data_IF_676516027375
#
_entry.id   IF_676516027375
#
_cell.length_a   1.000
_cell.length_b   1.000
_cell.length_c   1.000
_cell.angle_alpha   90.00
_cell.angle_beta   90.00
_cell.angle_gamma   90.00
#
_symmetry.space_group_name_H-M   'P 1'
#
loop_
_entity.id
_entity.type
_entity.pdbx_description
1 polymer ?
#
# COMPACT_ATOMS: atom_id res chain seq x y z
N UNK A 1 -22.09 -6.06 -0.01
CA UNK A 1 -21.88 -4.30 0.00
C UNK A 1 -22.24 -4.07 -1.26
N UNK A 2 -21.59 -4.42 -2.50
CA UNK A 2 -21.93 -3.95 -3.84
C UNK A 2 -23.31 -4.27 -4.33
N UNK A 3 -23.87 -5.59 -4.00
CA UNK A 3 -25.34 -5.65 -4.02
C UNK A 3 -25.71 -4.82 -2.86
N UNK A 4 -26.09 -4.49 -1.71
CA UNK A 4 -26.69 -3.67 -1.23
C UNK A 4 -26.76 -2.16 -1.56
N UNK A 5 -25.50 -1.76 -2.06
CA UNK A 5 -25.52 -0.20 -2.93
C UNK A 5 -26.43 -0.61 -4.16
N UNK A 6 -26.15 -1.55 -5.09
CA UNK A 6 -27.18 -1.03 -6.23
C UNK A 6 -28.25 -1.10 -6.15
N UNK A 7 -28.86 -1.14 -4.44
CA UNK A 7 -30.23 -1.53 -4.42
C UNK A 7 -30.81 -0.86 -3.85
N UNK A 8 -29.89 -0.26 -2.54
CA UNK A 8 -30.64 0.64 -1.64
C UNK A 8 -29.88 2.12 -1.20
N UNK A 9 -28.94 2.46 -2.24
CA UNK A 9 -28.03 3.51 -1.91
C UNK A 9 -27.53 4.38 -3.09
N UNK A 10 -26.98 3.50 -3.90
CA UNK A 10 -26.31 4.06 -4.91
C UNK A 10 -25.02 5.07 -4.80
N UNK A 11 -24.40 4.49 -4.13
CA UNK A 11 -23.50 5.65 -4.08
C UNK A 11 -21.99 4.78 -5.03
N UNK A 12 -21.30 5.83 -5.58
CA UNK A 12 -20.24 5.45 -6.24
C UNK A 12 -18.88 4.48 -5.86
N UNK A 13 -18.70 5.77 -4.33
CA UNK A 13 -17.92 5.26 -3.55
C UNK A 13 -18.13 3.85 -3.16
N UNK A 14 -19.21 3.35 -2.58
CA UNK A 14 -19.18 1.56 -2.30
C UNK A 14 -19.04 1.14 -2.90
N UNK A 15 -19.16 1.40 -4.64
CA UNK A 15 -19.21 0.65 -5.40
C UNK A 15 -17.47 0.28 -5.88
N UNK A 16 -16.67 1.35 -5.77
CA UNK A 16 -15.15 1.29 -5.78
C UNK A 16 -14.34 0.44 -4.16
N UNK A 17 -14.73 1.12 -3.19
CA UNK A 17 -14.10 0.20 -2.05
C UNK A 17 -14.84 -1.38 -2.12
N UNK A 18 -16.07 -1.69 -2.60
CA UNK A 18 -16.30 -3.04 -3.15
C UNK A 18 -15.47 -3.66 -4.05
N UNK A 19 -15.10 -3.15 -5.11
CA UNK A 19 -14.09 -3.66 -6.30
C UNK A 19 -12.70 -3.51 -5.57
N UNK A 20 -12.22 -2.55 -5.25
CA UNK A 20 -10.97 -2.54 -4.51
C UNK A 20 -10.80 -4.31 -3.51
N UNK A 21 -11.73 -3.82 -2.60
CA UNK A 21 -11.72 -5.42 -1.97
C UNK A 21 -11.96 -6.43 -2.53
N UNK A 22 -12.79 -6.61 -3.60
CA UNK A 22 -12.59 -7.99 -4.49
C UNK A 22 -10.99 -8.16 -5.37
N UNK A 23 -10.37 -6.91 -5.82
CA UNK A 23 -9.00 -6.98 -6.44
C UNK A 23 -8.42 -7.55 -5.68
N UNK A 24 -8.06 -7.03 -4.04
CA UNK A 24 -7.62 -7.94 -3.06
C UNK A 24 -7.57 -8.96 -2.84
N UNK A 25 -8.72 -9.44 -2.63
CA UNK A 25 -8.88 -10.72 -2.08
C UNK A 25 -8.61 -11.98 -3.59
N UNK A 26 -8.89 -11.49 -4.24
CA UNK A 26 -8.29 -12.03 -5.62
C UNK A 26 -6.96 -12.01 -6.14
N UNK A 27 -6.31 -10.90 -5.65
CA UNK A 27 -5.19 -10.90 -5.46
C UNK A 27 -4.43 -11.96 -4.75
N UNK A 28 -3.38 -12.96 -5.48
CA UNK A 28 -2.29 -13.80 -4.29
C UNK A 28 -2.03 -12.42 -3.41
N UNK A 29 -1.76 -12.86 -2.27
CA UNK A 29 -1.37 -11.84 -1.42
C UNK A 29 0.58 -11.59 -1.66
N UNK A 30 0.87 -12.49 -2.02
CA UNK A 30 2.18 -12.64 -2.12
C UNK A 30 3.56 -12.01 -3.70
N UNK A 31 2.14 -12.72 -4.68
CA UNK A 31 2.38 -12.72 -6.21
C UNK A 31 1.10 -11.40 -6.46
N UNK A 32 1.35 -10.64 -5.86
CA UNK A 32 -0.41 -9.79 -6.32
C UNK A 32 -0.12 -8.60 -6.54
N UNK A 33 -1.11 -7.72 -6.76
CA UNK A 33 -1.39 -6.29 -7.14
C UNK A 33 -1.05 -5.33 -6.21
N UNK A 34 -1.17 -6.28 -4.69
CA UNK A 34 -0.64 -5.31 -3.51
C UNK A 34 0.84 -4.92 -3.41
N UNK A 35 1.57 -5.79 -4.42
CA UNK A 35 3.19 -5.78 -4.48
C UNK A 35 3.77 -5.61 -5.95
N UNK A 36 2.88 -4.69 -6.61
CA UNK A 36 3.09 -4.47 -7.96
C UNK A 36 3.24 -2.88 -8.60
N UNK A 37 3.33 -2.04 -8.99
CA UNK A 37 3.38 -0.91 -9.33
C UNK A 37 2.59 -0.58 -10.14
N UNK A 38 2.13 -1.11 -10.81
CA UNK A 38 0.46 -1.62 -11.01
C UNK A 38 -0.72 -1.39 -10.14
N UNK A 39 -0.27 -2.00 -8.86
CA UNK A 39 -1.60 -1.84 -8.44
C UNK A 39 -1.20 -0.80 -7.26
N UNK A 40 -0.25 -0.21 -7.32
CA UNK A 40 0.34 0.93 -6.02
C UNK A 40 -0.43 2.10 -7.13
N UNK A 41 -0.13 1.90 -8.84
CA UNK A 41 -1.26 3.24 -8.98
C UNK A 41 -2.40 3.12 -9.22
N UNK A 42 -2.89 1.67 -9.46
CA UNK A 42 -4.80 1.33 -9.37
C UNK A 42 -5.28 2.03 -8.03
N UNK A 43 -4.42 1.91 -6.83
CA UNK A 43 -5.18 1.94 -5.11
C UNK A 43 -4.43 3.22 -4.84
N UNK A 44 -3.74 4.10 -5.64
CA UNK A 44 -3.84 5.71 -5.39
C UNK A 44 -4.84 6.72 -6.02
N UNK A 45 -4.51 6.19 -7.42
CA UNK A 45 -6.18 6.71 -8.39
C UNK A 45 -7.46 6.09 -7.85
N UNK A 46 -7.57 5.38 -6.73
CA UNK A 46 -9.04 5.11 -6.17
C UNK A 46 -8.83 5.94 -5.21
N UNK A 47 -8.12 6.21 -4.46
CA UNK A 47 -7.87 6.92 -2.91
C UNK A 47 -8.34 8.23 -3.26
N UNK A 48 -7.44 8.73 -4.45
CA UNK A 48 -7.29 10.34 -5.03
C UNK A 48 -8.77 10.41 -5.29
N UNK A 49 -9.58 9.41 -6.02
CA UNK A 49 -11.22 9.66 -5.71
C UNK A 49 -11.90 10.02 -4.68
N UNK A 50 -11.22 8.78 -3.72
CA UNK A 50 -11.95 8.74 -2.01
C UNK A 50 -11.47 10.17 -1.63
N UNK A 51 -10.40 11.07 -1.94
CA UNK A 51 -9.57 12.31 -0.69
C UNK A 51 -10.59 13.13 -1.65
N UNK A 52 -10.96 13.20 -2.72
CA UNK A 52 -11.68 14.64 -3.15
C UNK A 52 -12.89 14.44 -2.58
N UNK A 53 -13.79 13.25 -2.68
CA UNK A 53 -15.20 13.18 -2.05
C UNK A 53 -15.14 13.73 -0.86
N UNK A 54 -14.26 13.54 0.04
CA UNK A 54 -14.22 13.66 1.21
C UNK A 54 -13.79 14.52 2.29
N UNK A 55 -12.92 15.24 0.72
CA UNK A 55 -12.16 16.95 1.43
C UNK A 55 -11.04 16.39 1.94
N UNK A 56 -10.43 15.34 1.91
CA UNK A 56 -9.15 14.45 2.65
C UNK A 56 -7.97 14.95 2.19
N UNK A 57 -7.19 16.47 2.54
CA UNK A 57 -6.34 16.83 1.94
C UNK A 57 -5.15 15.94 1.79
N UNK A 58 -4.39 15.57 1.08
CA UNK A 58 -3.09 14.82 1.18
C UNK A 58 -2.90 13.38 1.08
N UNK A 59 -4.29 12.87 2.06
CA UNK A 59 -4.05 11.77 2.23
C UNK A 59 -3.77 10.29 0.90
N UNK A 60 -4.04 11.02 -0.28
CA UNK A 60 -3.38 10.43 -2.14
C UNK A 60 -2.21 10.02 -1.47
N UNK A 61 -1.38 11.34 -1.60
CA UNK A 61 0.24 11.90 -1.77
C UNK A 61 0.72 11.21 -0.45
N UNK A 62 0.09 10.83 0.89
CA UNK A 62 0.67 10.08 1.73
C UNK A 62 0.69 8.18 1.75
N UNK A 63 -0.66 8.22 0.79
CA UNK A 63 -0.91 6.89 0.54
C UNK A 63 0.18 6.18 -0.33
N UNK A 64 0.52 7.28 -1.43
CA UNK A 64 1.38 6.96 -2.63
C UNK A 64 2.68 6.74 -2.48
N UNK A 65 3.54 7.37 -1.21
CA UNK A 65 4.31 7.81 -1.02
C UNK A 65 5.02 6.31 -0.26
N UNK A 66 3.80 6.29 0.84
CA UNK A 66 3.60 4.99 1.63
C UNK A 66 4.17 3.45 1.25
N UNK A 67 3.41 3.43 -0.23
CA UNK A 67 3.36 2.22 -0.60
C UNK A 67 4.46 1.79 -1.55
N UNK A 68 4.69 3.63 -1.93
CA UNK A 68 6.41 3.36 -2.72
C UNK A 68 7.54 2.62 -1.72
N UNK A 69 7.03 3.29 -0.63
CA UNK A 69 8.50 2.84 0.38
C UNK A 69 8.44 1.33 0.61
N UNK A 70 6.87 1.01 0.90
CA UNK A 70 6.66 -0.52 1.44
C UNK A 70 7.81 -1.38 -0.01
N UNK A 71 7.10 -0.99 -0.86
CA UNK A 71 7.94 -1.74 -2.38
C UNK A 71 9.64 -2.04 -2.26
N UNK A 72 10.04 -0.51 -2.05
CA UNK A 72 11.01 -0.24 -1.70
C UNK A 72 12.02 -1.27 -0.76
N UNK A 73 11.24 -1.43 0.32
CA UNK A 73 11.39 -2.07 1.58
C UNK A 73 11.12 -3.25 1.52
N UNK A 74 10.73 -4.03 0.33
CA UNK A 74 9.73 -5.38 0.02
C UNK A 74 11.44 -5.70 -1.05
N UNK A 75 11.89 -4.72 -2.28
CA UNK A 75 12.99 -4.89 -3.05
C UNK A 75 14.69 -5.16 -2.23
N UNK A 76 14.50 -4.66 -0.86
CA UNK A 76 15.67 -4.78 -0.08
C UNK A 76 15.47 -5.89 0.82
N UNK A 77 14.54 -6.67 0.50
CA UNK A 77 14.70 -8.41 0.70
C UNK A 77 15.29 -9.18 -0.01
N UNK A 78 15.62 -10.33 0.48
CA UNK A 78 16.77 -11.26 -0.27
C UNK A 78 15.20 -12.06 -1.31
N UNK A 79 13.91 -12.04 -0.90
CA UNK A 79 12.99 -12.49 -1.89
C UNK A 79 12.59 -11.50 -2.91
N UNK A 80 12.82 -9.90 -2.89
CA UNK A 80 12.09 -9.13 -3.71
C UNK A 80 10.92 -8.82 -4.24
N UNK A 81 10.59 -8.34 -5.16
CA UNK A 81 9.19 -8.20 -5.24
C UNK A 81 8.81 -7.92 -6.77
N UNK A 82 7.79 -8.79 -7.33
CA UNK A 82 7.14 -8.71 -8.73
C UNK A 82 6.52 -7.20 -9.07
N UNK A 83 7.33 -6.29 -9.33
CA UNK A 83 7.20 -4.83 -9.55
C UNK A 83 5.84 -5.08 -11.09
N UNK A 84 6.19 -6.02 -11.77
CA UNK A 84 5.61 -6.02 -13.19
C UNK A 84 4.39 -6.55 -12.85
N UNK A 85 3.89 -7.32 -11.95
CA UNK A 85 2.59 -8.06 -11.84
C UNK A 85 1.20 -7.62 -12.44
N UNK A 86 0.29 -7.74 -13.12
CA UNK A 86 0.45 -8.71 -13.15
C UNK A 86 1.09 -9.46 -14.74
N UNK A 87 1.68 -8.45 -15.46
CA UNK A 87 2.75 -8.51 -17.26
C UNK A 87 3.72 -10.04 -16.97
N UNK A 88 4.62 -9.16 -15.79
CA UNK A 88 5.44 -10.04 -15.68
C UNK A 88 5.83 -10.53 -14.14
N UNK A 89 6.22 -11.84 -13.59
CA UNK A 89 6.29 -12.27 -12.58
C UNK A 89 7.91 -12.20 -11.68
N UNK A 90 8.87 -11.93 -12.69
CA UNK A 90 10.13 -11.56 -12.51
C UNK A 90 10.10 -10.54 -11.11
N UNK A 91 10.52 -11.08 -9.94
CA UNK A 91 11.14 -10.60 -8.92
C UNK A 91 12.16 -9.38 -9.20
N UNK A 92 12.73 -7.83 -8.84
CA UNK A 92 13.12 -7.19 -8.61
C UNK A 92 13.82 -6.79 -7.49
N UNK A 93 15.06 -6.88 -7.06
CA UNK A 93 15.84 -6.28 -5.52
C UNK A 93 16.55 -5.83 -5.98
N UNK A 94 16.85 -4.90 -4.73
CA UNK A 94 18.23 -4.05 -4.53
C UNK A 94 19.68 -5.44 -4.69
N UNK A 95 20.84 -4.41 -4.60
CA UNK A 95 22.08 -5.10 -4.48
C UNK A 95 22.44 -5.78 -3.35
N UNK A 96 22.04 -4.51 -2.42
CA UNK A 96 22.12 -4.81 -0.97
C UNK A 96 21.10 -5.19 -0.32
N UNK A 97 21.02 -6.58 0.14
CA UNK A 97 19.85 -7.36 0.56
C UNK A 97 19.52 -7.92 2.06
N UNK A 98 18.56 -8.07 2.91
CA UNK A 98 18.94 -8.41 3.89
C UNK A 98 17.79 -9.63 4.17
N UNK A 99 18.01 -10.77 4.90
CA UNK A 99 17.05 -11.45 5.18
C UNK A 99 15.57 -11.18 6.26
N UNK A 100 14.86 -11.33 6.30
CA UNK A 100 13.84 -11.32 6.79
C UNK A 100 13.10 -12.11 7.90
N UNK A 101 13.39 -11.76 9.22
CA UNK A 101 13.28 -12.44 10.50
C UNK A 101 14.64 -12.62 10.89
N UNK A 102 15.51 -12.10 10.31
CA UNK A 102 16.68 -12.40 10.85
C UNK A 102 17.26 -11.48 11.97
N UNK A 103 18.28 -11.56 12.89
CA UNK A 103 18.57 -10.32 13.53
C UNK A 103 18.55 -8.74 13.40
N UNK A 104 19.27 -8.99 12.72
CA UNK A 104 19.32 -7.50 11.98
C UNK A 104 18.50 -7.14 10.93
N UNK A 105 17.47 -7.90 10.37
CA UNK A 105 16.34 -8.06 9.51
C UNK A 105 15.21 -7.04 10.92
N UNK A 106 15.03 -7.93 11.89
CA UNK A 106 14.36 -7.01 13.06
C UNK A 106 14.55 -6.24 13.92
N UNK A 107 15.77 -6.27 14.01
CA UNK A 107 16.33 -4.70 14.08
C UNK A 107 15.99 -3.63 13.36
N UNK A 108 16.00 -3.96 12.14
CA UNK A 108 16.30 -2.48 11.52
C UNK A 108 14.66 -2.62 11.07
N UNK A 109 14.03 -3.26 10.95
CA UNK A 109 12.36 -3.24 10.38
C UNK A 109 11.46 -2.43 11.99
N UNK A 110 12.28 -3.04 13.34
CA UNK A 110 12.16 -2.08 14.50
C UNK A 110 12.28 -0.82 14.57
N UNK A 111 13.56 -0.62 14.28
CA UNK A 111 13.88 1.25 14.05
C UNK A 111 13.47 1.44 13.25
N UNK A 112 12.81 1.51 12.14
CA UNK A 112 12.01 2.30 11.45
C UNK A 112 10.67 2.49 11.65
N UNK A 113 9.86 1.12 12.52
CA UNK A 113 8.56 1.16 13.66
C UNK A 113 8.63 2.40 14.12
N UNK A 114 10.02 1.93 15.05
CA UNK A 114 9.60 2.97 16.04
C UNK A 114 10.15 4.63 15.99
N UNK A 115 11.05 4.65 14.99
CA UNK A 115 11.46 6.04 14.41
C UNK A 115 9.93 6.89 13.42
N UNK A 116 9.09 6.19 12.85
CA UNK A 116 8.17 6.37 11.72
C UNK A 116 6.99 6.85 13.14
N UNK A 117 7.08 6.16 14.28
CA UNK A 117 5.46 6.81 15.13
C UNK A 117 5.84 7.39 16.08
N UNK A 118 7.52 7.37 16.27
CA UNK A 118 7.96 9.06 17.33
C UNK A 118 8.03 10.07 16.36
N UNK A 119 8.24 10.04 15.21
CA UNK A 119 8.20 11.05 14.53
C UNK A 119 6.90 11.34 13.96
N UNK A 120 6.07 11.00 13.96
CA UNK A 120 4.52 10.97 14.07
C UNK A 120 3.77 11.38 14.44
N UNK A 121 4.50 11.22 16.19
CA UNK A 121 3.58 11.84 17.44
C UNK A 121 4.18 12.83 18.28
N UNK A 122 5.44 13.01 17.43
CA UNK A 122 6.28 13.88 17.71
C UNK A 122 5.43 15.11 16.94
N UNK A 123 5.25 15.22 15.61
CA UNK A 123 4.35 16.35 14.84
C UNK A 123 3.00 16.18 14.94
N UNK A 124 2.34 15.38 16.15
CA UNK A 124 0.88 15.03 15.84
C UNK A 124 0.30 16.65 16.18
N UNK A 125 1.05 17.40 17.47
CA UNK A 125 0.31 19.06 18.17
C UNK A 125 0.70 19.60 16.80
N UNK A 126 1.22 19.55 15.66
CA UNK A 126 1.15 20.19 14.70
C UNK A 126 -0.09 19.78 13.58
N UNK A 127 -0.41 18.89 13.71
CA UNK A 127 -1.89 18.78 13.04
C UNK A 127 -2.97 18.86 13.43
N UNK A 128 -3.40 19.55 14.87
CA UNK A 128 -4.19 20.31 15.66
C UNK A 128 -4.44 21.68 15.72
#
# INVERSE_FOLDING_TARGET
MLYIDSVYINEPWIKIIGISLILIGVSTHRMGLTHSILGMIIFSVVLSFFSRIYELIYVEFYFFLGFLFHLICDMCTKRGVPLLYPFNNKKYKLPLTFTTGSFVGNFLEGAIIVLSLGYAGYNIQRFF
#
